data_IF_645333404042
#
_entry.id   IF_645333404042
#
_cell.length_a   1.000
_cell.length_b   1.000
_cell.length_c   1.000
_cell.angle_alpha   90.00
_cell.angle_beta   90.00
_cell.angle_gamma   90.00
#
_symmetry.space_group_name_H-M   'P 1'
#
loop_
_entity.id
_entity.type
_entity.pdbx_description
1 polymer ?
#
# COMPACT_ATOMS: atom_id res chain seq x y z
N UNK A 1 -9.36 -26.45 11.30
CA UNK A 1 -10.22 -25.42 11.46
C UNK A 1 -11.28 -25.50 10.43
N UNK A 2 -12.71 -24.84 10.43
CA UNK A 2 -13.32 -23.99 9.49
C UNK A 2 -12.56 -22.26 9.55
N UNK A 3 -12.85 -21.81 7.82
CA UNK A 3 -12.25 -20.30 8.03
C UNK A 3 -12.74 -19.54 9.09
N UNK A 4 -14.12 -19.76 9.42
CA UNK A 4 -14.59 -18.98 10.17
C UNK A 4 -13.67 -18.76 11.92
N UNK A 5 -13.16 -20.60 12.35
CA UNK A 5 -12.36 -20.52 13.31
C UNK A 5 -11.08 -20.13 13.19
N UNK A 6 -10.40 -19.78 11.88
CA UNK A 6 -9.12 -19.31 11.77
C UNK A 6 -9.25 -17.71 11.54
N UNK A 7 -10.96 -17.01 11.53
CA UNK A 7 -10.85 -15.78 10.77
C UNK A 7 -11.28 -15.03 12.69
N UNK A 8 -11.73 -15.86 13.23
CA UNK A 8 -11.91 -15.55 15.07
C UNK A 8 -10.69 -15.41 15.52
N UNK A 9 -9.88 -16.33 15.50
CA UNK A 9 -8.63 -16.62 15.97
C UNK A 9 -7.63 -15.11 15.80
N UNK A 10 -8.04 -15.08 14.53
CA UNK A 10 -7.18 -14.03 13.39
C UNK A 10 -7.20 -12.61 14.50
N UNK A 11 -8.44 -12.38 14.81
CA UNK A 11 -8.77 -11.40 15.16
C UNK A 11 -8.82 -11.25 16.65
N UNK A 12 -8.85 -12.23 17.16
CA UNK A 12 -8.63 -12.46 19.09
C UNK A 12 -7.21 -12.14 19.22
N UNK A 13 -6.30 -12.25 18.00
CA UNK A 13 -4.89 -12.12 18.63
C UNK A 13 -3.97 -11.12 16.91
N UNK A 14 -4.89 -10.16 16.90
CA UNK A 14 -4.45 -9.15 16.00
C UNK A 14 -3.18 -8.31 16.47
N UNK A 15 -3.01 -7.89 17.63
CA UNK A 15 -2.02 -7.48 18.45
C UNK A 15 -0.71 -8.34 18.53
N UNK A 16 -0.89 -10.03 18.44
CA UNK A 16 0.12 -10.37 18.52
C UNK A 16 0.77 -10.87 17.42
N UNK A 17 0.32 -10.24 16.10
CA UNK A 17 0.97 -9.73 14.85
C UNK A 17 2.08 -8.80 14.66
N UNK A 18 1.69 -8.16 15.47
CA UNK A 18 2.85 -7.05 15.78
C UNK A 18 3.82 -7.48 16.43
N UNK A 19 5.15 -7.15 16.05
CA UNK A 19 6.44 -6.97 16.23
C UNK A 19 6.83 -5.65 16.97
N UNK A 20 7.55 -5.15 17.89
CA UNK A 20 7.86 -4.00 18.45
C UNK A 20 9.34 -4.38 17.63
N UNK A 21 9.53 -3.05 17.46
CA UNK A 21 10.53 -2.09 16.22
C UNK A 21 11.87 -2.47 17.09
N UNK A 22 12.03 -2.12 18.53
CA UNK A 22 13.41 -2.48 19.19
C UNK A 22 13.81 -4.26 18.90
N UNK A 23 12.88 -5.09 18.44
CA UNK A 23 13.26 -6.43 18.38
C UNK A 23 14.08 -6.53 16.80
N UNK A 24 13.77 -5.91 16.05
CA UNK A 24 14.69 -6.09 14.47
C UNK A 24 15.84 -5.21 14.68
N UNK A 25 16.33 -4.08 15.65
CA UNK A 25 17.39 -3.16 15.37
C UNK A 25 17.79 -3.09 17.23
N UNK A 26 19.52 -3.27 16.91
CA UNK A 26 20.34 -3.24 17.73
C UNK A 26 20.13 -1.96 18.65
N UNK A 27 19.59 -1.14 17.70
CA UNK A 27 19.63 0.54 18.91
C UNK A 27 18.71 1.46 17.79
N UNK A 28 17.56 2.06 18.53
CA UNK A 28 16.43 2.92 18.18
C UNK A 28 15.70 2.91 18.94
N UNK A 29 14.32 3.55 19.08
CA UNK A 29 13.22 3.60 19.16
C UNK A 29 12.55 2.53 19.34
N UNK A 30 12.32 2.45 20.76
CA UNK A 30 11.57 0.96 20.54
C UNK A 30 9.91 0.82 20.93
N UNK A 31 9.16 1.67 21.00
CA UNK A 31 8.08 2.40 21.51
C UNK A 31 7.38 2.93 19.84
N UNK A 32 7.31 1.74 19.32
CA UNK A 32 6.36 1.64 17.60
C UNK A 32 6.72 0.20 17.50
N UNK A 33 5.48 0.24 16.32
CA UNK A 33 4.90 -1.14 15.51
C UNK A 33 6.45 -1.43 14.77
N UNK A 34 7.25 -2.24 14.79
CA UNK A 34 8.90 -2.42 13.63
C UNK A 34 8.16 -3.12 12.22
N UNK A 35 7.30 -4.26 12.95
CA UNK A 35 6.57 -5.32 11.80
C UNK A 35 5.33 -5.57 12.18
N UNK A 36 4.52 -5.86 10.97
CA UNK A 36 3.48 -6.37 11.08
C UNK A 36 3.01 -7.36 9.83
N UNK A 37 2.25 -8.60 10.49
CA UNK A 37 2.30 -10.11 9.75
C UNK A 37 0.87 -9.55 8.87
N UNK A 38 0.73 -9.19 7.83
CA UNK A 38 -0.08 -8.99 6.45
C UNK A 38 -0.16 -9.81 5.21
N UNK A 39 -1.36 -9.51 4.76
CA UNK A 39 -1.18 -10.22 2.88
C UNK A 39 -0.89 -9.31 2.36
N UNK A 40 0.08 -9.29 1.13
CA UNK A 40 0.70 -8.26 0.15
C UNK A 40 0.16 -8.81 -0.82
N UNK A 41 -0.18 -8.24 -2.10
CA UNK A 41 -0.18 -7.88 -3.33
C UNK A 41 0.82 -7.04 -3.86
N UNK A 42 1.42 -7.53 -4.78
CA UNK A 42 2.26 -7.04 -5.63
C UNK A 42 2.00 -6.64 -7.20
N UNK A 43 2.25 -5.44 -7.44
CA UNK A 43 1.84 -5.49 -9.38
C UNK A 43 3.25 -4.56 -9.97
N UNK A 44 3.58 -5.12 -10.93
CA UNK A 44 4.58 -4.62 -11.66
C UNK A 44 4.58 -4.22 -13.21
N UNK A 45 5.04 -3.24 -13.70
CA UNK A 45 4.47 -2.81 -14.80
C UNK A 45 5.41 -2.16 -15.13
N UNK A 46 5.22 -1.09 -16.76
CA UNK A 46 5.76 -0.11 -17.10
C UNK A 46 5.08 1.27 -17.35
N UNK A 47 5.98 2.46 -17.79
CA UNK A 47 5.17 4.00 -17.82
C UNK A 47 4.47 3.92 -16.42
N UNK A 48 5.26 3.80 -15.03
CA UNK A 48 4.54 4.48 -13.83
C UNK A 48 4.39 6.11 -13.99
N UNK A 49 5.56 6.79 -14.72
CA UNK A 49 4.90 8.11 -15.23
C UNK A 49 3.71 8.34 -15.95
N UNK A 50 3.71 8.00 -16.97
CA UNK A 50 2.34 8.10 -17.99
C UNK A 50 0.96 8.35 -17.08
N UNK A 51 0.21 9.74 -17.70
CA UNK A 51 -0.70 9.81 -17.47
C UNK A 51 -1.80 8.54 -17.05
N UNK A 52 -2.19 7.19 -18.41
CA UNK A 52 -2.62 6.48 -18.43
C UNK A 52 -2.48 5.25 -16.52
N UNK A 53 -1.56 5.07 -17.06
CA UNK A 53 -0.99 4.51 -15.45
C UNK A 53 -1.30 5.13 -14.03
N UNK A 54 -1.28 6.57 -14.17
CA UNK A 54 -1.10 7.27 -12.89
C UNK A 54 -2.75 7.55 -12.48
N UNK A 55 -3.37 7.03 -13.73
CA UNK A 55 -4.88 7.38 -13.65
C UNK A 55 -5.26 5.76 -12.90
N UNK A 56 -4.73 4.61 -13.88
CA UNK A 56 -4.87 3.40 -13.15
C UNK A 56 -4.67 3.29 -11.62
N UNK A 57 -3.23 3.49 -11.15
CA UNK A 57 -2.86 3.48 -9.79
C UNK A 57 -4.33 4.79 -9.24
N UNK A 58 -4.67 5.87 -9.21
CA UNK A 58 -5.45 6.12 -8.70
C UNK A 58 -6.87 5.40 -8.71
N UNK A 59 -7.29 4.42 -9.66
CA UNK A 59 -8.72 3.88 -9.90
C UNK A 59 -8.20 2.53 -8.48
N UNK A 60 -7.17 1.81 -8.65
CA UNK A 60 -6.75 0.81 -7.53
C UNK A 60 -6.66 1.65 -6.20
N UNK A 61 -6.30 2.76 -5.82
CA UNK A 61 -6.15 3.18 -4.76
C UNK A 61 -7.86 3.48 -4.22
N UNK A 62 -8.69 4.10 -4.85
CA UNK A 62 -10.10 3.91 -4.79
C UNK A 62 -10.99 3.41 -4.28
N UNK A 63 -10.51 1.58 -5.37
CA UNK A 63 -11.10 0.42 -4.92
C UNK A 63 -10.24 -0.17 -3.59
N UNK A 64 -8.76 0.14 -3.02
CA UNK A 64 -8.25 -0.54 -1.63
C UNK A 64 -9.16 -0.01 -0.65
N UNK A 65 -9.63 1.75 -0.81
CA UNK A 65 -9.85 2.59 0.37
C UNK A 65 -11.50 1.89 0.60
N UNK A 66 -12.02 1.96 -0.71
CA UNK A 66 -13.71 1.25 -0.87
C UNK A 66 -13.61 -0.54 -0.17
N UNK A 67 -12.59 -0.69 -0.30
CA UNK A 67 -12.67 -2.25 0.38
C UNK A 67 -12.42 -2.14 1.99
N UNK A 68 -11.10 -1.49 2.30
CA UNK A 68 -10.64 -1.15 3.61
C UNK A 68 -11.31 -0.46 4.40
N UNK A 69 -12.23 0.20 4.19
CA UNK A 69 -13.36 1.61 4.85
C UNK A 69 -12.39 2.50 5.10
N UNK A 70 -12.34 3.37 6.48
CA UNK A 70 -11.40 4.18 7.70
C UNK A 70 -10.41 4.04 8.14
N UNK A 71 -9.72 2.71 7.50
CA UNK A 71 -8.33 2.11 8.69
C UNK A 71 -7.45 3.17 7.89
N UNK A 72 -7.24 3.55 7.17
CA UNK A 72 -5.86 4.40 6.75
C UNK A 72 -5.66 5.64 7.49
N UNK A 73 -4.56 6.23 8.04
CA UNK A 73 -3.68 7.09 9.06
C UNK A 73 -2.83 8.24 8.30
N UNK A 74 -2.38 7.97 7.52
CA UNK A 74 -0.69 8.45 7.25
C UNK A 74 -1.18 8.41 5.68
N UNK A 75 -0.63 9.41 5.08
CA UNK A 75 0.13 9.28 3.45
C UNK A 75 1.59 10.63 3.96
N UNK A 76 2.39 9.44 3.04
CA UNK A 76 3.97 9.34 3.09
C UNK A 76 3.97 9.77 1.63
N UNK A 77 5.01 10.60 1.36
CA UNK A 77 5.17 11.12 0.32
C UNK A 77 6.58 11.34 0.27
N UNK A 78 7.12 10.52 -0.82
CA UNK A 78 9.05 10.29 -0.80
C UNK A 78 9.62 12.47 -0.89
N UNK A 79 10.43 12.48 -0.27
CA UNK A 79 10.93 13.64 0.63
C UNK A 79 9.96 14.97 1.18
N UNK A 80 8.86 14.48 1.81
CA UNK A 80 8.13 15.00 2.87
C UNK A 80 7.50 14.65 3.85
N UNK A 81 7.12 15.46 4.66
CA UNK A 81 6.83 15.08 6.38
C UNK A 81 5.24 14.25 5.82
N UNK A 82 5.24 13.14 6.56
CA UNK A 82 4.17 12.82 6.89
C UNK A 82 2.54 14.02 6.72
N UNK A 83 1.35 13.18 6.73
CA UNK A 83 0.27 13.97 6.62
C UNK A 83 -0.56 13.20 6.80
N UNK A 84 -1.73 13.65 7.81
CA UNK A 84 -2.81 12.61 8.30
C UNK A 84 -3.82 12.68 6.93
N UNK A 85 -4.32 11.12 6.82
CA UNK A 85 -4.93 11.33 5.76
C UNK A 85 -6.17 11.65 5.42
N UNK A 86 -6.70 11.76 6.68
CA UNK A 86 -7.88 12.89 6.59
C UNK A 86 -7.98 14.15 6.42
N UNK A 87 -6.48 15.00 6.26
CA UNK A 87 -6.63 16.33 5.40
C UNK A 87 -5.95 16.34 4.13
N UNK A 88 -5.30 15.09 3.85
CA UNK A 88 -4.80 14.77 2.45
C UNK A 88 -6.00 15.17 1.46
N UNK A 89 -5.14 15.55 0.36
CA UNK A 89 -5.94 16.08 -0.71
C UNK A 89 -6.03 14.48 -1.83
N UNK A 90 -7.19 14.20 -2.49
CA UNK A 90 -7.44 13.28 -3.14
C UNK A 90 -6.11 12.82 -3.76
N UNK A 91 -6.14 11.28 -4.18
CA UNK A 91 -4.55 11.48 -4.66
C UNK A 91 -4.62 11.90 -6.02
N UNK A 92 -5.39 11.29 -6.64
CA UNK A 92 -6.21 12.23 -8.31
C UNK A 92 -5.44 13.58 -8.35
N UNK A 93 -5.29 14.58 -7.16
CA UNK A 93 -5.27 16.04 -7.57
C UNK A 93 -3.60 16.09 -7.08
N UNK A 94 -3.05 15.33 -6.86
CA UNK A 94 -1.51 15.29 -6.98
C UNK A 94 -0.84 14.34 -7.93
N UNK A 95 -1.02 13.10 -8.17
CA UNK A 95 -0.68 12.44 -8.55
C UNK A 95 -0.40 12.67 -10.28
N UNK A 96 -1.55 13.12 -10.77
CA UNK A 96 -1.58 13.54 -12.15
C UNK A 96 -1.10 14.60 -12.39
N UNK A 97 -0.95 15.48 -11.49
CA UNK A 97 0.02 16.62 -12.09
C UNK A 97 1.21 17.13 -12.02
N UNK A 98 2.12 15.34 -11.43
CA UNK A 98 3.01 15.40 -11.48
C UNK A 98 3.90 15.51 -12.96
N UNK A 99 4.99 16.37 -13.02
CA UNK A 99 6.11 16.09 -14.35
C UNK A 99 6.24 14.20 -14.75
N UNK A 100 6.91 13.97 -16.04
CA UNK A 100 6.77 12.49 -16.11
C UNK A 100 8.73 11.95 -15.39
N UNK A 101 9.27 13.52 -14.80
CA UNK A 101 10.72 12.85 -14.16
C UNK A 101 10.43 13.79 -12.67
N UNK A 102 9.75 14.07 -12.09
CA UNK A 102 8.97 13.84 -10.70
C UNK A 102 8.63 12.58 -10.28
N UNK A 103 9.22 12.67 -9.00
CA UNK A 103 9.40 11.41 -7.63
C UNK A 103 8.02 10.80 -7.48
N UNK A 104 7.01 9.91 -7.94
CA UNK A 104 5.88 9.32 -7.69
C UNK A 104 5.95 7.84 -6.88
N UNK A 105 7.16 8.49 -5.78
CA UNK A 105 6.99 7.71 -4.80
C UNK A 105 6.32 7.63 -3.26
N UNK A 106 5.16 7.32 -2.90
CA UNK A 106 4.34 7.49 -2.20
C UNK A 106 4.03 6.36 -1.19
N UNK A 107 2.66 6.39 -0.17
CA UNK A 107 2.23 5.47 0.91
C UNK A 107 1.56 5.76 1.49
N UNK A 108 0.25 5.15 1.91
CA UNK A 108 -0.38 5.33 2.54
C UNK A 108 -0.58 4.27 3.72
N UNK A 109 -0.91 4.76 4.77
CA UNK A 109 -0.74 3.07 6.33
C UNK A 109 -1.87 4.09 7.09
N UNK A 110 -2.17 2.34 7.99
CA UNK A 110 -3.02 2.53 9.32
C UNK A 110 -2.01 2.76 10.66
N UNK A 111 -0.92 2.98 10.27
CA UNK A 111 0.26 3.03 11.29
C UNK A 111 -0.73 3.87 12.67
N UNK A 112 -0.43 3.76 13.83
CA UNK A 112 -0.51 4.81 14.92
C UNK A 112 -0.21 5.95 14.67
N UNK A 113 1.42 6.14 14.89
CA UNK A 113 2.28 6.69 14.29
C UNK A 113 2.59 6.62 12.79
N UNK A 114 2.98 7.55 11.88
CA UNK A 114 3.65 7.36 10.13
C UNK A 114 4.67 6.44 10.30
N UNK A 115 5.59 6.33 11.43
CA UNK A 115 6.75 5.30 11.67
C UNK A 115 6.16 3.79 11.74
N UNK A 116 5.05 3.95 12.07
CA UNK A 116 4.73 2.47 12.52
C UNK A 116 3.94 1.49 11.18
N UNK A 117 4.23 0.16 11.47
CA UNK A 117 4.02 -0.86 10.38
C UNK A 117 2.57 -1.00 10.92
N UNK A 118 1.73 -1.46 9.24
CA UNK A 118 0.32 -1.50 9.28
C UNK A 118 0.45 -2.72 7.97
N UNK A 119 -0.86 -4.03 9.00
CA UNK A 119 -1.35 -4.58 8.02
C UNK A 119 -1.86 -4.19 6.31
N UNK A 120 -3.13 -2.77 7.07
CA UNK A 120 -3.18 -1.98 6.02
C UNK A 120 -2.31 -1.17 5.46
N UNK A 121 -1.79 -1.29 3.72
CA UNK A 121 -0.57 -0.66 3.41
C UNK A 121 -1.12 -0.59 1.82
N UNK A 122 -0.98 1.05 1.09
CA UNK A 122 -1.06 1.23 -0.22
C UNK A 122 0.34 1.73 -0.76
N UNK A 123 0.89 1.36 -1.73
CA UNK A 123 2.50 2.06 -1.43
C UNK A 123 2.80 1.71 -3.10
N UNK A 124 3.31 2.80 -3.48
CA UNK A 124 3.49 3.04 -4.88
C UNK A 124 5.27 3.37 -5.23
N UNK A 125 5.90 2.47 -5.74
CA UNK A 125 7.27 2.72 -6.43
C UNK A 125 7.45 3.01 -7.96
N UNK A 126 7.12 4.11 -8.77
CA UNK A 126 7.28 4.34 -9.41
C UNK A 126 9.21 5.34 -10.00
N UNK A 127 9.19 5.03 -11.27
CA UNK A 127 10.49 5.26 -11.82
C UNK A 127 10.37 6.57 -11.87
N UNK A 128 11.03 7.86 -12.31
CA UNK A 128 11.03 8.75 -13.17
C UNK A 128 11.53 8.38 -14.32
N UNK A 129 10.37 9.00 -15.59
CA UNK A 129 10.43 9.27 -16.88
C UNK A 129 12.26 8.73 -17.16
N UNK A 130 12.86 9.59 -17.31
CA UNK A 130 14.43 9.79 -17.03
C UNK A 130 15.25 8.21 -17.14
N UNK A 131 15.08 7.68 -15.89
CA UNK A 131 15.35 6.67 -15.28
C UNK A 131 14.75 5.71 -16.10
N UNK A 132 13.57 5.72 -16.39
CA UNK A 132 12.47 3.93 -17.06
C UNK A 132 13.42 4.54 -18.22
N UNK A 133 13.36 5.03 -18.74
CA UNK A 133 13.80 5.25 -20.42
C UNK A 133 15.42 4.71 -20.64
N UNK A 134 16.20 4.78 -19.89
CA UNK A 134 17.50 4.01 -19.71
C UNK A 134 17.13 2.67 -19.03
N UNK A 135 16.35 1.64 -18.94
CA UNK A 135 16.08 0.39 -18.49
C UNK A 135 16.82 0.51 -17.42
N UNK A 136 16.22 1.07 -16.25
CA UNK A 136 16.68 0.89 -14.82
C UNK A 136 15.47 1.09 -13.66
N UNK A 137 15.76 0.04 -13.47
CA UNK A 137 14.56 -0.08 -12.16
C UNK A 137 13.34 -1.36 -12.94
N UNK A 138 12.33 -0.69 -11.85
CA UNK A 138 11.09 -1.98 -11.99
C UNK A 138 10.01 -0.37 -11.82
N UNK A 139 8.63 -0.20 -12.43
CA UNK A 139 7.77 0.31 -11.29
C UNK A 139 7.09 -0.52 -10.69
N UNK A 140 6.41 -0.87 -9.54
CA UNK A 140 5.39 -1.58 -8.55
C UNK A 140 4.83 -0.84 -7.56
N UNK A 141 3.27 -1.15 -7.65
CA UNK A 141 2.47 -1.08 -6.93
C UNK A 141 1.99 -1.72 -5.85
N UNK A 142 1.88 -2.01 -4.40
CA UNK A 142 1.92 -3.12 -3.45
C UNK A 142 1.07 -2.67 -2.78
N UNK A 143 0.23 -3.47 -2.53
CA UNK A 143 -1.36 -3.40 -1.36
C UNK A 143 -1.49 -4.12 -0.57
N UNK A 144 -1.60 -3.97 1.08
CA UNK A 144 -1.64 -5.30 1.80
C UNK A 144 -2.50 -4.95 2.76
N UNK A 145 -3.24 -5.93 3.33
CA UNK A 145 -4.31 -6.26 4.39
C UNK A 145 -4.18 -7.28 5.26
N UNK A 146 -4.68 -6.66 6.61
CA UNK A 146 -4.61 -8.24 7.49
C UNK A 146 -5.31 -9.55 7.20
N UNK A 147 -4.60 -10.41 7.61
CA UNK A 147 -4.84 -11.93 7.59
C UNK A 147 -6.26 -12.65 7.88
N UNK A 148 -7.13 -12.28 8.57
CA UNK A 148 -8.58 -12.28 8.44
C UNK A 148 -8.77 -11.83 7.24
N UNK A 149 -8.60 -10.95 6.29
CA UNK A 149 -9.80 -10.66 4.79
C UNK A 149 -9.49 -12.48 4.45
N UNK A 150 -8.67 -13.15 4.26
CA UNK A 150 -8.72 -14.55 3.33
C UNK A 150 -9.16 -15.16 4.76
N UNK A 151 -9.42 -14.97 5.30
CA UNK A 151 -10.39 -15.80 6.47
C UNK A 151 -11.87 -15.81 6.01
N UNK A 152 -12.53 -14.23 5.83
CA UNK A 152 -13.74 -13.61 5.93
C UNK A 152 -14.20 -13.82 4.46
N UNK A 153 -13.10 -13.40 3.26
CA UNK A 153 -13.33 -13.16 2.12
C UNK A 153 -12.21 -14.71 1.55
N UNK A 154 -12.86 -15.50 1.24
CA UNK A 154 -11.69 -16.36 0.51
C UNK A 154 -12.00 -16.28 -0.58
N UNK A 155 -12.29 -15.73 -1.72
CA UNK A 155 -12.71 -15.34 -3.19
C UNK A 155 -12.87 -14.04 -3.72
N UNK A 156 -12.71 -13.42 -2.66
CA UNK A 156 -12.95 -11.37 -3.26
C UNK A 156 -11.65 -10.90 -3.22
N UNK A 157 -10.34 -11.28 -2.58
CA UNK A 157 -9.37 -9.56 -2.26
C UNK A 157 -8.30 -9.52 -3.03
N UNK A 158 -8.70 -10.68 -4.44
CA UNK A 158 -8.01 -11.55 -5.34
C UNK A 158 -8.69 -11.22 -6.56
N UNK A 159 -9.82 -10.54 -6.96
CA UNK A 159 -10.61 -11.32 -7.83
C UNK A 159 -10.94 -9.67 -8.49
N UNK A 160 -10.48 -8.63 -7.98
CA UNK A 160 -10.00 -7.27 -8.18
C UNK A 160 -8.60 -7.38 -9.03
N UNK A 161 -7.12 -7.77 -8.45
CA UNK A 161 -6.15 -8.28 -9.18
C UNK A 161 -6.04 -8.07 -10.95
N UNK A 162 -6.99 -9.19 -11.37
CA UNK A 162 -6.85 -9.03 -12.69
C UNK A 162 -7.31 -7.84 -13.61
N UNK A 163 -8.34 -7.49 -13.05
CA UNK A 163 -8.78 -5.57 -13.03
C UNK A 163 -7.92 -4.36 -13.14
N UNK A 164 -6.89 -5.31 -11.90
CA UNK A 164 -6.00 -3.97 -11.77
C UNK A 164 -4.92 -4.16 -12.90
N UNK A 165 -4.79 -5.62 -13.07
CA UNK A 165 -3.53 -5.74 -13.85
C UNK A 165 -4.00 -5.48 -15.56
N UNK A 166 -5.12 -5.58 -15.72
CA UNK A 166 -6.11 -5.00 -17.11
C UNK A 166 -5.81 -3.50 -17.31
N UNK A 167 -5.96 -3.11 -16.07
CA UNK A 167 -5.86 -1.42 -16.26
C UNK A 167 -4.26 -0.66 -16.48
N UNK A 168 -3.18 -1.85 -15.42
CA UNK A 168 -2.23 -1.20 -15.38
C UNK A 168 -0.91 -1.58 -16.54
N UNK A 169 -1.44 -3.02 -16.67
CA UNK A 169 -0.70 -3.82 -17.81
C UNK A 169 -0.68 -3.87 -19.26
N UNK A 170 -2.39 -3.50 -19.22
CA UNK A 170 -2.68 -3.72 -21.51
C UNK A 170 -1.62 -2.46 -22.16
N UNK A 171 -0.90 -3.40 -22.85
CA UNK A 171 -0.22 -2.73 -23.95
C UNK A 171 -0.74 -2.24 -24.74
#
# INVERSE_FOLDING_TARGET
>A
MSNDQWAKLLAEHEDKLELPGGLLMRSGPENHVGTMLAITGSLYYKGGYTTPVREAICACFDQYVATIGDQLRWLIKDETKPVQFKRAKPLRDWLLKLDPDDSAIFGYTAGDKPEDASAYRFYSENLRGWKEQRGWGLNALHFSVPLKFIADQPKEPLNNAPQMRDTICSE
#
